data_IF_102764836936
#
_entry.id   IF_102764836936
#
_cell.length_a   1.000
_cell.length_b   1.000
_cell.length_c   1.000
_cell.angle_alpha   90.00
_cell.angle_beta   90.00
_cell.angle_gamma   90.00
#
_symmetry.space_group_name_H-M   'P 1'
#
loop_
_entity.id
_entity.type
_entity.pdbx_description
1 polymer ?
#
# COMPACT_ATOMS: atom_id res chain seq x y z
N UNK A 1 -11.75 -1.69 20.41
CA UNK A 1 -11.83 -0.17 19.23
C UNK A 1 -10.55 -0.63 18.80
N UNK A 2 -10.41 -0.29 17.72
CA UNK A 2 -8.70 -0.77 16.65
C UNK A 2 -7.82 0.52 17.10
N UNK A 3 -6.43 0.63 17.43
CA UNK A 3 -5.51 1.11 16.93
C UNK A 3 -5.09 1.49 15.67
N UNK A 4 -5.22 2.80 14.96
CA UNK A 4 -5.10 2.59 13.51
C UNK A 4 -4.05 3.45 13.25
N UNK A 5 -3.35 3.79 14.40
CA UNK A 5 -1.71 4.57 14.41
C UNK A 5 -0.88 3.93 15.11
N UNK A 6 0.78 3.14 14.60
CA UNK A 6 1.35 2.94 15.54
C UNK A 6 2.63 3.50 15.38
N UNK A 7 3.94 3.75 16.07
CA UNK A 7 4.81 4.53 16.33
C UNK A 7 5.79 3.87 15.02
N UNK A 8 7.51 4.15 14.29
CA UNK A 8 8.13 3.54 14.04
C UNK A 8 8.86 2.52 15.08
N UNK A 9 9.04 2.90 16.38
CA UNK A 9 9.67 2.09 17.30
C UNK A 9 8.73 0.74 17.38
N UNK A 10 7.09 0.58 17.84
CA UNK A 10 6.45 -0.14 18.08
C UNK A 10 6.13 -1.14 16.88
N UNK A 11 6.79 -0.29 15.76
CA UNK A 11 6.70 -1.58 14.57
C UNK A 11 7.61 -2.60 14.15
N UNK A 12 9.22 -1.78 14.84
CA UNK A 12 10.13 -1.93 15.14
C UNK A 12 10.65 -3.06 15.49
N UNK A 13 9.52 -3.32 16.78
CA UNK A 13 9.46 -4.09 17.68
C UNK A 13 9.00 -5.55 17.65
N UNK A 14 8.31 -5.40 16.30
CA UNK A 14 7.48 -6.49 15.82
C UNK A 14 7.43 -6.75 14.47
N UNK A 15 8.83 -6.46 14.04
CA UNK A 15 9.55 -6.80 12.96
C UNK A 15 9.91 -8.63 12.71
N UNK A 16 9.25 -9.63 11.89
CA UNK A 16 9.71 -10.95 11.88
C UNK A 16 8.30 -11.81 12.63
N UNK A 17 7.22 -11.12 13.42
CA UNK A 17 6.04 -11.56 13.66
C UNK A 17 5.58 -12.13 12.30
N UNK A 18 4.78 -13.49 12.51
CA UNK A 18 4.27 -14.45 11.45
C UNK A 18 2.91 -13.77 11.01
N UNK A 19 2.22 -12.83 11.76
CA UNK A 19 0.68 -12.51 11.47
C UNK A 19 1.27 -10.68 11.14
N UNK A 20 2.25 -10.48 10.89
CA UNK A 20 2.64 -9.23 10.83
C UNK A 20 2.83 -8.95 8.92
N UNK A 21 1.73 -7.87 8.65
CA UNK A 21 1.90 -7.89 7.30
C UNK A 21 2.46 -6.44 6.96
N UNK A 22 3.28 -5.98 6.46
CA UNK A 22 3.75 -4.18 5.88
C UNK A 22 3.46 -4.39 4.40
N UNK A 23 2.70 -3.33 3.89
CA UNK A 23 2.54 -2.77 2.61
C UNK A 23 3.30 -1.65 2.64
N UNK A 24 3.85 -0.94 2.15
CA UNK A 24 4.36 -0.03 1.39
C UNK A 24 3.71 0.56 0.13
N UNK A 25 2.66 1.80 0.53
CA UNK A 25 1.50 2.21 -0.60
C UNK A 25 2.31 3.56 -1.01
N UNK A 26 3.00 4.01 -1.01
CA UNK A 26 3.91 5.20 -1.19
C UNK A 26 3.40 5.03 -2.75
N UNK A 27 2.94 6.53 -3.09
CA UNK A 27 2.31 7.45 -4.56
C UNK A 27 2.66 8.35 -4.62
N UNK A 28 2.97 8.99 -5.90
CA UNK A 28 2.93 10.69 -6.42
C UNK A 28 1.81 10.08 -7.48
N UNK A 29 0.61 11.22 -7.61
CA UNK A 29 -0.29 11.93 -8.47
C UNK A 29 0.53 12.47 -9.86
N UNK A 30 1.70 12.84 -9.68
CA UNK A 30 2.37 13.53 -10.88
C UNK A 30 3.63 12.89 -11.42
N UNK A 31 3.78 11.64 -10.37
CA UNK A 31 4.87 10.29 -11.15
C UNK A 31 4.63 9.22 -10.57
N UNK A 32 3.53 8.34 -11.37
CA UNK A 32 2.99 7.09 -10.79
C UNK A 32 4.08 6.10 -10.40
N UNK A 33 4.97 5.54 -11.23
CA UNK A 33 6.10 5.03 -10.94
C UNK A 33 7.34 5.37 -9.98
N UNK A 34 7.09 6.48 -9.44
CA UNK A 34 7.80 6.82 -7.95
C UNK A 34 7.60 5.90 -7.18
N UNK A 35 6.06 5.62 -6.82
CA UNK A 35 6.55 4.63 -5.49
C UNK A 35 6.93 3.42 -5.73
N UNK A 36 6.89 2.41 -6.65
CA UNK A 36 7.54 1.36 -7.29
C UNK A 36 8.80 1.57 -7.07
N UNK A 37 9.82 2.44 -7.69
CA UNK A 37 10.96 2.58 -7.68
C UNK A 37 11.57 2.96 -6.66
N UNK A 38 11.00 3.77 -5.57
CA UNK A 38 11.00 4.10 -4.27
C UNK A 38 11.17 2.71 -3.61
N UNK A 39 10.38 1.99 -3.67
CA UNK A 39 10.22 0.74 -3.30
C UNK A 39 11.09 -0.24 -3.37
N UNK A 40 11.62 0.05 -4.98
CA UNK A 40 13.15 -0.66 -5.30
C UNK A 40 14.45 -0.77 -4.40
N UNK A 41 14.49 1.29 -4.53
CA UNK A 41 15.12 1.74 -3.82
C UNK A 41 15.76 1.32 -2.16
N UNK A 42 14.49 1.64 -1.74
CA UNK A 42 15.11 1.15 -0.15
C UNK A 42 13.43 1.00 0.61
N UNK A 43 13.25 0.02 1.36
CA UNK A 43 12.10 -0.51 2.07
C UNK A 43 12.35 -1.06 3.09
N UNK A 44 10.79 -1.54 4.28
CA UNK A 44 11.35 -2.35 5.41
C UNK A 44 11.14 -3.71 5.19
N UNK A 45 12.41 -4.09 5.52
CA UNK A 45 12.52 -6.09 5.60
C UNK A 45 10.84 -6.51 5.82
N UNK A 46 10.71 -7.05 4.41
CA UNK A 46 9.37 -8.33 4.37
C UNK A 46 8.31 -7.58 3.81
N UNK A 47 8.09 -5.84 3.56
CA UNK A 47 7.63 -5.22 3.23
C UNK A 47 6.95 -5.88 1.45
N UNK A 48 5.16 -5.53 1.13
CA UNK A 48 4.77 -6.00 -0.22
C UNK A 48 5.11 -4.66 -0.36
N UNK A 49 4.67 -4.49 -1.94
CA UNK A 49 4.27 -2.62 -2.17
C UNK A 49 3.25 -3.15 -2.89
N UNK A 50 2.52 -1.86 -3.02
CA UNK A 50 0.78 -1.66 -2.98
C UNK A 50 0.80 -0.44 -4.33
N UNK A 51 0.07 -0.73 -5.41
CA UNK A 51 -0.01 0.42 -6.46
C UNK A 51 -1.04 0.65 -6.34
N UNK A 52 -1.57 2.25 -6.35
CA UNK A 52 -2.78 2.94 -6.25
C UNK A 52 -3.31 2.47 -7.16
N UNK A 53 -3.35 2.96 -8.42
CA UNK A 53 -4.30 2.80 -9.52
C UNK A 53 -4.39 1.05 -9.79
N UNK A 54 -3.45 0.25 -9.67
CA UNK A 54 -3.45 -1.09 -10.22
C UNK A 54 -3.99 -1.86 -9.21
N UNK A 55 -3.91 -1.74 -8.09
CA UNK A 55 -3.49 -2.98 -6.71
C UNK A 55 -5.03 -2.30 -5.76
N UNK A 56 -5.17 -0.88 -5.51
CA UNK A 56 -5.81 -0.44 -4.35
C UNK A 56 -6.70 0.51 -5.08
N UNK A 57 -6.99 0.20 -6.24
CA UNK A 57 -8.06 1.02 -7.22
C UNK A 57 -8.78 0.58 -8.10
N UNK A 58 -10.23 0.17 -8.21
CA UNK A 58 -11.12 -0.12 -8.90
C UNK A 58 -10.95 0.85 -10.27
N UNK A 59 -12.15 0.32 -11.30
CA UNK A 59 -11.89 0.90 -12.48
C UNK A 59 -12.54 2.29 -12.39
N UNK A 60 -12.10 3.52 -12.73
CA UNK A 60 -12.98 4.73 -12.74
C UNK A 60 -14.00 4.86 -14.01
N UNK A 61 -15.13 5.12 -13.59
CA UNK A 61 -16.54 5.70 -14.10
C UNK A 61 -16.69 6.81 -13.79
N UNK A 62 -18.26 7.53 -14.83
CA UNK A 62 -18.83 8.44 -14.83
C UNK A 62 -18.70 8.89 -13.39
N UNK A 63 -19.66 7.69 -12.64
CA UNK A 63 -20.47 7.49 -11.09
C UNK A 63 -19.11 7.97 -10.11
N UNK A 64 -18.21 7.69 -10.48
CA UNK A 64 -17.11 7.62 -9.20
C UNK A 64 -16.18 8.74 -9.75
N UNK A 65 -15.25 8.54 -8.39
CA UNK A 65 -14.01 8.87 -8.20
C UNK A 65 -12.74 8.56 -9.33
N UNK A 66 -11.72 9.01 -9.21
CA UNK A 66 -10.63 8.98 -10.05
C UNK A 66 -10.02 7.50 -9.63
N UNK A 67 -10.08 7.06 -7.99
CA UNK A 67 -9.22 5.96 -7.35
C UNK A 67 -10.78 5.22 -6.52
N UNK A 68 -11.58 4.73 -7.29
CA UNK A 68 -12.91 4.10 -6.68
C UNK A 68 -12.10 3.35 -6.07
N UNK A 69 -13.07 2.37 -4.88
CA UNK A 69 -12.90 0.72 -3.97
C UNK A 69 -12.42 -0.02 -5.35
N UNK A 70 -11.63 -0.40 -4.98
CA UNK A 70 -11.36 -2.33 -5.73
C UNK A 70 -12.92 -2.86 -5.27
N UNK A 71 -13.51 -4.02 -6.39
CA UNK A 71 -14.35 -5.32 -5.60
C UNK A 71 -12.95 -6.12 -4.80
N UNK A 72 -13.56 -6.55 -3.54
CA UNK A 72 -13.21 -7.68 -3.22
C UNK A 72 -12.54 -8.89 -3.52
N UNK A 73 -11.51 -9.35 -3.58
CA UNK A 73 -10.45 -10.14 -4.13
C UNK A 73 -9.82 -9.58 -5.82
N UNK A 74 -10.27 -7.70 -6.46
CA UNK A 74 -9.66 -7.35 -7.47
C UNK A 74 -8.32 -6.49 -7.48
N UNK A 75 -8.05 -6.33 -6.11
CA UNK A 75 -6.70 -6.46 -5.68
C UNK A 75 -5.50 -7.39 -6.38
N UNK A 76 -4.68 -7.00 -7.10
CA UNK A 76 -3.84 -7.29 -7.98
C UNK A 76 -2.05 -7.40 -7.09
N UNK A 77 -1.70 -8.95 -7.07
CA UNK A 77 -0.27 -9.17 -6.43
C UNK A 77 0.94 -8.49 -7.25
#
# INVERSE_FOLDING_TARGET
MLDTVISARQLAQRLGEANLAIVDCRFDLTRPRWGEHAYAEARIPGALYAHLDRDLSGTPSSATGRHPLPRIGGARR
#
